data_IF_925946496215
#
_entry.id   IF_925946496215
#
_cell.length_a   1.000
_cell.length_b   1.000
_cell.length_c   1.000
_cell.angle_alpha   90.00
_cell.angle_beta   90.00
_cell.angle_gamma   90.00
#
_symmetry.space_group_name_H-M   'P 1'
#
loop_
_entity.id
_entity.type
_entity.pdbx_description
1 polymer ?
#
# COMPACT_ATOMS: atom_id res chain seq x y z
N UNK A 1 31.40 76.95 -19.31
CA UNK A 1 30.81 76.57 -17.95
C UNK A 1 30.33 74.84 -17.81
N UNK A 2 31.83 74.34 -17.25
CA UNK A 2 31.92 73.08 -16.99
C UNK A 2 31.50 72.33 -15.54
N UNK A 3 30.06 71.66 -16.07
CA UNK A 3 29.77 70.95 -14.39
C UNK A 3 30.78 69.26 -14.46
N UNK A 4 31.54 69.52 -13.24
CA UNK A 4 31.80 67.57 -13.21
C UNK A 4 31.12 66.91 -12.40
N UNK A 5 30.58 65.57 -13.20
CA UNK A 5 30.00 64.81 -12.87
C UNK A 5 31.24 63.76 -11.68
N UNK A 6 31.19 63.92 -10.31
CA UNK A 6 31.69 62.84 -9.40
C UNK A 6 31.15 61.29 -9.17
N UNK A 7 31.70 60.12 -10.16
CA UNK A 7 30.94 59.01 -9.98
C UNK A 7 31.06 58.33 -7.98
N UNK A 8 30.31 58.52 -7.82
CA UNK A 8 29.86 57.49 -6.32
C UNK A 8 29.78 56.18 -6.48
N UNK A 9 30.67 55.37 -6.06
CA UNK A 9 31.31 54.13 -5.64
C UNK A 9 30.08 53.30 -5.21
N UNK A 10 29.27 52.93 -5.92
CA UNK A 10 27.56 52.30 -5.14
C UNK A 10 28.74 50.46 -4.32
N UNK A 11 29.24 49.91 -3.32
CA UNK A 11 29.61 49.45 -3.22
C UNK A 11 28.10 48.15 -2.78
N UNK A 12 27.62 47.32 -3.93
CA UNK A 12 26.59 46.41 -3.69
C UNK A 12 27.11 45.06 -2.69
N UNK A 13 26.33 45.12 -1.20
CA UNK A 13 26.57 44.39 -0.90
C UNK A 13 25.84 42.83 -0.53
N UNK A 14 26.06 41.35 -1.71
CA UNK A 14 25.39 40.51 -2.01
C UNK A 14 25.33 39.91 -0.92
N UNK A 15 23.69 39.67 0.00
CA UNK A 15 23.79 39.24 1.08
C UNK A 15 23.30 37.74 0.55
N UNK A 16 23.79 36.64 0.48
CA UNK A 16 23.52 35.45 0.59
C UNK A 16 22.59 34.89 1.26
N UNK A 17 21.37 34.83 1.10
CA UNK A 17 20.31 34.22 1.95
C UNK A 17 20.09 32.72 0.90
N UNK A 18 21.19 32.03 2.65
CA UNK A 18 21.27 30.22 2.46
C UNK A 18 19.72 30.13 3.11
N UNK A 19 18.83 29.67 2.11
CA UNK A 19 17.23 28.75 2.76
C UNK A 19 17.93 27.45 2.76
N UNK A 20 17.97 27.44 4.37
CA UNK A 20 17.75 26.08 4.66
C UNK A 20 16.64 25.49 4.53
N UNK A 21 16.99 24.27 3.34
CA UNK A 21 15.61 23.28 3.25
C UNK A 21 15.29 22.02 4.31
N UNK A 22 14.48 22.69 5.68
CA UNK A 22 13.83 22.10 6.86
C UNK A 22 13.64 20.94 6.27
N UNK A 23 14.17 19.75 6.11
CA UNK A 23 13.19 18.49 5.83
C UNK A 23 12.88 17.67 7.17
N UNK A 24 11.43 18.34 7.44
CA UNK A 24 10.83 18.09 8.10
C UNK A 24 10.47 16.63 8.12
N UNK A 25 11.27 15.23 8.31
CA UNK A 25 11.10 14.24 8.68
C UNK A 25 10.45 13.78 10.08
N UNK A 26 8.88 14.26 9.53
CA UNK A 26 7.75 13.90 10.39
C UNK A 26 8.12 12.12 10.94
N UNK A 27 8.56 11.87 11.58
CA UNK A 27 8.22 10.50 12.30
C UNK A 27 6.67 10.37 12.62
N UNK A 28 6.10 9.77 12.21
CA UNK A 28 4.77 9.25 13.04
C UNK A 28 5.07 8.15 14.02
N UNK A 29 5.27 8.42 14.99
CA UNK A 29 5.12 7.65 16.07
C UNK A 29 4.09 6.55 15.92
N UNK A 30 3.51 6.01 15.04
CA UNK A 30 2.43 5.15 14.70
C UNK A 30 3.47 3.94 14.23
N UNK A 31 4.47 3.26 14.76
CA UNK A 31 4.50 1.93 14.19
C UNK A 31 3.98 0.76 13.65
N UNK A 32 3.34 0.80 12.67
CA UNK A 32 2.92 -0.29 11.97
C UNK A 32 4.23 -1.18 11.47
N UNK A 33 4.03 -2.36 12.09
CA UNK A 33 5.17 -3.52 11.81
C UNK A 33 5.28 -3.71 10.30
N UNK A 34 5.40 -2.79 9.17
CA UNK A 34 5.30 -2.86 8.35
C UNK A 34 6.40 -4.33 7.85
N UNK A 35 7.49 -4.31 8.45
CA UNK A 35 8.24 -5.04 8.11
C UNK A 35 7.83 -6.78 8.30
N UNK A 36 6.44 -6.63 9.04
CA UNK A 36 5.81 -7.61 9.13
C UNK A 36 4.84 -8.32 8.06
N UNK A 37 4.18 -7.41 7.41
CA UNK A 37 3.45 -7.58 6.04
C UNK A 37 4.51 -7.71 4.59
N UNK A 38 5.66 -7.16 4.73
CA UNK A 38 5.79 -6.57 3.84
C UNK A 38 6.83 -5.25 3.68
N UNK A 39 6.45 -4.71 2.27
CA UNK A 39 7.43 -3.28 2.09
C UNK A 39 7.15 -2.47 0.70
N UNK A 40 6.69 -1.42 0.30
CA UNK A 40 6.14 -0.88 -0.66
C UNK A 40 7.02 -1.40 -2.13
N UNK A 41 6.86 -1.43 -3.07
CA UNK A 41 6.67 -2.22 -4.36
C UNK A 41 7.18 -0.92 -5.11
N UNK A 42 7.47 -0.99 -6.25
CA UNK A 42 7.76 -0.81 -7.43
C UNK A 42 6.60 -0.69 -8.58
N UNK A 43 5.90 -0.30 -9.65
CA UNK A 43 4.83 -0.71 -9.92
C UNK A 43 6.01 -1.78 -11.14
N UNK A 44 7.18 -1.31 -11.82
CA UNK A 44 7.77 -1.82 -13.22
C UNK A 44 9.03 -3.47 -12.11
N UNK A 45 8.56 -3.19 -10.86
CA UNK A 45 9.32 -4.76 -10.24
C UNK A 45 7.68 -5.46 -10.62
N UNK A 46 6.63 -4.80 -10.16
CA UNK A 46 5.47 -6.17 -10.05
C UNK A 46 5.49 -7.28 -11.44
N UNK A 47 5.27 -8.74 -10.39
CA UNK A 47 5.58 -9.74 -11.27
C UNK A 47 4.30 -10.21 -11.41
N UNK A 48 3.12 -9.62 -10.90
CA UNK A 48 1.97 -9.99 -10.91
C UNK A 48 0.54 -8.84 -10.99
N UNK A 49 -0.46 -8.68 -11.63
CA UNK A 49 -1.49 -7.77 -11.27
C UNK A 49 -2.72 -8.15 -10.93
N UNK A 50 -3.31 -7.97 -9.89
CA UNK A 50 -4.39 -8.42 -8.94
C UNK A 50 -5.54 -7.06 -9.04
N UNK A 51 -6.37 -7.48 -10.14
CA UNK A 51 -7.67 -5.89 -9.99
C UNK A 51 -8.57 -6.45 -8.85
N UNK A 52 -9.29 -5.37 -8.10
CA UNK A 52 -9.92 -6.18 -6.48
C UNK A 52 -11.05 -5.21 -7.24
N UNK A 53 -12.06 -5.30 -6.82
CA UNK A 53 -13.08 -4.46 -6.52
C UNK A 53 -13.70 -4.34 -5.29
N UNK A 54 -14.38 -3.04 -5.02
CA UNK A 54 -14.46 -2.37 -3.92
C UNK A 54 -16.02 -2.22 -4.12
N UNK A 55 -16.91 -2.75 -3.05
CA UNK A 55 -18.87 -2.64 -3.55
C UNK A 55 -19.05 -2.24 -2.09
N UNK A 56 -20.29 -1.62 -2.38
CA UNK A 56 -21.52 -1.75 -1.73
C UNK A 56 -22.36 -2.88 -0.51
N UNK A 57 -21.71 -3.92 -1.29
CA UNK A 57 -21.92 -5.34 -0.42
C UNK A 57 -20.96 -5.56 0.58
N UNK A 58 -19.92 -4.27 1.08
CA UNK A 58 -19.49 -4.00 2.14
C UNK A 58 -18.27 -5.56 1.87
N UNK A 59 -17.89 -5.75 0.81
CA UNK A 59 -16.81 -7.33 0.05
C UNK A 59 -15.85 -6.51 -0.63
N UNK A 60 -14.49 -7.17 -0.81
CA UNK A 60 -13.73 -6.98 -1.81
C UNK A 60 -13.77 -8.09 -2.88
N UNK A 61 -13.36 -8.26 -3.81
CA UNK A 61 -13.83 -9.34 -4.82
C UNK A 61 -12.40 -9.29 -5.32
N UNK A 62 -11.52 -10.01 -5.60
CA UNK A 62 -11.16 -11.29 -4.58
C UNK A 62 -11.41 -10.73 -3.36
N UNK A 63 -11.27 -11.24 -1.91
CA UNK A 63 -11.28 -11.21 -0.59
C UNK A 63 -10.06 -12.15 -0.53
N UNK A 64 -9.60 -13.12 -0.93
CA UNK A 64 -8.61 -14.26 -1.15
C UNK A 64 -7.83 -14.31 -1.53
N UNK A 65 -6.63 -14.57 -1.70
CA UNK A 65 -5.54 -14.07 -2.59
C UNK A 65 -4.34 -15.43 -1.51
N UNK A 66 -3.38 -15.95 -3.06
CA UNK A 66 -2.21 -16.27 -2.27
C UNK A 66 -1.59 -15.64 -3.86
N UNK A 67 -0.38 -15.38 -2.52
CA UNK A 67 1.13 -14.90 -3.25
C UNK A 67 2.08 -15.91 -2.31
N UNK A 68 3.26 -15.78 -3.62
CA UNK A 68 4.53 -16.39 -2.87
C UNK A 68 5.56 -15.44 -2.07
N UNK A 69 6.44 -15.65 -1.14
CA UNK A 69 6.98 -15.03 -0.66
C UNK A 69 8.18 -14.44 -1.27
N UNK A 70 8.78 -12.92 -1.58
CA UNK A 70 9.52 -12.32 -2.52
C UNK A 70 8.92 -11.47 -3.82
N UNK A 71 7.71 -12.37 -4.04
CA UNK A 71 6.62 -11.91 -5.17
C UNK A 71 5.75 -10.06 -4.70
N UNK A 72 6.26 -9.15 -5.59
CA UNK A 72 5.77 -8.01 -6.16
C UNK A 72 4.09 -7.90 -6.26
N UNK A 73 3.38 -7.49 -5.74
CA UNK A 73 2.04 -7.55 -6.35
C UNK A 73 1.55 -6.28 -6.44
N UNK A 74 0.98 -5.97 -7.53
CA UNK A 74 0.27 -4.85 -8.28
C UNK A 74 -1.23 -4.68 -7.93
N UNK A 75 -1.77 -4.53 -6.73
CA UNK A 75 -3.34 -4.34 -6.82
C UNK A 75 -3.70 -2.73 -7.32
N UNK A 76 -4.54 -3.45 -8.62
CA UNK A 76 -5.43 -2.08 -9.45
C UNK A 76 -6.97 -2.01 -8.44
N UNK A 77 -7.10 -1.25 -7.73
CA UNK A 77 -8.45 -1.50 -7.35
C UNK A 77 -9.49 -0.49 -8.05
N UNK A 78 -10.87 -0.64 -7.99
CA UNK A 78 -11.74 -0.44 -8.04
C UNK A 78 -12.79 -0.38 -7.12
N UNK A 79 -13.32 1.18 -6.99
CA UNK A 79 -14.54 1.54 -6.29
C UNK A 79 -15.88 1.34 -7.03
N UNK A 80 -16.46 0.13 -7.22
CA UNK A 80 -17.97 -0.18 -8.38
C UNK A 80 -19.21 0.35 -7.28
N UNK A 81 -19.07 0.96 -5.95
CA UNK A 81 -20.02 1.00 -5.21
C UNK A 81 -20.69 2.56 -5.61
N UNK A 82 -21.20 2.99 -4.35
CA UNK A 82 -21.86 4.69 -4.42
C UNK A 82 -20.89 5.48 -3.37
N UNK A 83 -20.29 4.73 -2.28
CA UNK A 83 -19.73 5.37 -1.17
C UNK A 83 -18.43 5.35 -1.01
N UNK A 84 -17.84 6.07 -0.26
CA UNK A 84 -16.80 5.43 -0.84
C UNK A 84 -15.86 4.69 0.02
N UNK A 85 -15.06 3.54 -0.44
CA UNK A 85 -14.47 3.25 0.17
C UNK A 85 -12.78 3.13 0.32
N UNK A 86 -11.92 2.22 1.12
CA UNK A 86 -10.74 1.91 1.21
C UNK A 86 -9.92 0.80 1.08
N UNK A 87 -8.67 0.91 0.56
CA UNK A 87 -8.17 -0.76 0.87
C UNK A 87 -6.51 -0.46 1.48
N UNK A 88 -6.77 -1.13 3.06
CA UNK A 88 -5.57 -1.15 3.51
C UNK A 88 -4.61 -2.21 3.64
N UNK A 89 -3.77 -2.28 3.59
CA UNK A 89 -2.89 -3.95 3.87
C UNK A 89 -2.02 -3.47 5.41
N UNK A 90 -2.16 -4.62 6.17
CA UNK A 90 -2.35 -4.94 7.23
C UNK A 90 -2.07 -6.40 8.35
N UNK A 91 -1.38 -6.14 9.00
CA UNK A 91 -1.93 -6.97 10.01
C UNK A 91 -3.36 -7.08 11.12
N UNK A 92 -3.96 -7.60 11.75
CA UNK A 92 -4.98 -7.84 11.97
C UNK A 92 -5.40 -6.44 12.99
N UNK A 93 -4.12 -6.51 13.94
CA UNK A 93 -3.78 -6.20 15.22
C UNK A 93 -3.27 -4.11 14.76
N UNK A 94 -3.19 -3.76 13.73
CA UNK A 94 -2.94 -2.75 13.42
C UNK A 94 -3.81 -2.46 12.52
N UNK A 95 -4.68 -3.54 11.64
CA UNK A 95 -5.83 -2.53 11.41
C UNK A 95 -7.22 -2.52 12.14
N UNK A 96 -7.25 -3.00 12.97
CA UNK A 96 -7.78 -2.99 14.08
C UNK A 96 -7.90 -1.53 15.02
N UNK A 97 -6.67 -0.97 15.24
CA UNK A 97 -6.18 -0.22 15.88
C UNK A 97 -6.23 1.10 14.83
N UNK A 98 -5.93 1.62 14.16
CA UNK A 98 -6.18 2.27 12.79
C UNK A 98 -8.04 2.23 12.77
N UNK A 99 -8.71 1.30 12.67
CA UNK A 99 -9.72 1.60 12.50
C UNK A 99 -10.49 2.18 13.42
N UNK A 100 -9.94 2.44 15.24
CA UNK A 100 -10.54 2.69 16.27
C UNK A 100 -10.30 4.27 16.29
N UNK A 101 -9.16 4.58 15.52
CA UNK A 101 -8.82 6.05 15.20
C UNK A 101 -9.98 6.37 13.99
N UNK A 102 -10.26 5.64 12.90
CA UNK A 102 -11.20 6.27 12.24
C UNK A 102 -12.89 6.30 12.03
N UNK A 103 -13.17 5.57 13.43
CA UNK A 103 -14.30 5.32 14.27
C UNK A 103 -14.22 7.41 14.97
N UNK A 104 -13.01 7.29 15.68
CA UNK A 104 -13.31 9.07 16.15
C UNK A 104 -13.12 9.53 15.40
N UNK A 105 -12.33 10.28 14.17
CA UNK A 105 -11.91 11.00 13.49
C UNK A 105 -12.21 10.48 12.11
N UNK A 106 -13.37 10.44 11.62
CA UNK A 106 -13.92 9.78 10.18
C UNK A 106 -13.72 10.45 8.73
N UNK A 107 -13.32 12.02 9.06
CA UNK A 107 -12.64 13.02 8.20
C UNK A 107 -11.63 13.09 7.90
N UNK A 108 -10.45 11.97 8.59
CA UNK A 108 -9.15 12.15 8.37
C UNK A 108 -8.61 11.45 7.43
N UNK A 109 -8.11 12.41 6.91
CA UNK A 109 -7.45 11.90 5.79
C UNK A 109 -5.73 11.74 5.77
N UNK A 110 -4.75 10.89 5.20
CA UNK A 110 -3.89 10.41 5.06
C UNK A 110 -3.81 9.61 4.02
N UNK A 111 -2.29 9.54 3.76
CA UNK A 111 -1.93 8.42 2.39
C UNK A 111 -0.03 7.80 3.10
N UNK A 112 -0.79 6.62 2.77
CA UNK A 112 0.53 5.80 2.99
C UNK A 112 0.48 5.06 1.83
N UNK A 113 2.02 4.21 1.93
CA UNK A 113 2.48 3.17 0.34
C UNK A 113 1.47 2.09 0.71
N UNK A 114 0.85 1.87 1.62
CA UNK A 114 0.41 -0.17 1.61
C UNK A 114 -1.58 0.88 1.68
N UNK A 115 -2.23 1.77 1.24
CA UNK A 115 -3.21 1.93 1.23
C UNK A 115 -3.79 3.23 -0.09
N UNK A 116 -5.30 2.70 -0.18
CA UNK A 116 -5.85 3.87 -0.85
C UNK A 116 -7.07 3.98 -0.37
N UNK A 117 -7.42 5.19 -0.52
CA UNK A 117 -9.06 5.75 -0.60
C UNK A 117 -9.34 5.97 -1.96
N UNK A 118 -10.74 5.05 -2.16
CA UNK A 118 -11.40 5.66 -3.25
C UNK A 118 -12.95 6.11 -2.98
N UNK A 119 -12.68 7.49 -4.33
CA UNK A 119 -14.30 8.18 -4.24
C UNK A 119 -15.78 7.19 -5.51
N UNK A 120 -16.56 7.00 -5.20
CA UNK A 120 -17.75 6.16 -5.89
C UNK A 120 -16.82 6.24 -7.53
N UNK A 121 -17.09 5.32 -8.03
CA UNK A 121 -16.30 5.40 -10.07
C UNK A 121 -15.17 5.38 -9.61
N UNK A 122 -13.95 5.91 -8.91
CA UNK A 122 -12.70 6.12 -8.59
C UNK A 122 -11.51 4.46 -8.90
N UNK A 123 -10.91 4.69 -9.38
CA UNK A 123 -9.38 3.55 -9.48
C UNK A 123 -8.28 4.57 -8.91
N UNK A 124 -7.41 3.38 -7.91
CA UNK A 124 -6.32 3.19 -7.76
C UNK A 124 -5.54 2.45 -7.56
N UNK A 125 -4.30 2.49 -6.63
CA UNK A 125 -3.16 1.18 -7.22
C UNK A 125 -2.81 1.11 -5.73
N UNK A 126 -2.31 -0.18 -5.29
CA UNK A 126 -1.36 -0.16 -4.12
C UNK A 126 -0.04 -1.18 -4.63
N UNK A 127 0.85 -0.90 -4.44
CA UNK A 127 1.85 -2.05 -4.99
C UNK A 127 2.80 -2.40 -3.98
N UNK A 128 2.88 -3.90 -3.71
CA UNK A 128 3.51 -4.30 -2.42
C UNK A 128 4.59 -5.57 -2.50
N UNK A 129 4.97 -5.60 -2.11
CA UNK A 129 6.17 -6.68 -1.93
C UNK A 129 6.28 -7.19 -0.95
N UNK A 130 6.05 -8.99 -1.18
CA UNK A 130 5.38 -9.59 0.19
C UNK A 130 7.08 -10.23 0.79
N UNK A 131 7.59 -10.04 1.64
CA UNK A 131 9.15 -10.46 1.95
C UNK A 131 9.10 -11.08 3.16
N UNK A 132 7.75 -11.60 3.35
CA UNK A 132 7.58 -13.03 4.53
C UNK A 132 6.38 -13.92 4.28
N UNK A 133 6.67 -15.17 4.55
CA UNK A 133 5.94 -16.13 4.56
C UNK A 133 4.73 -15.79 5.39
N UNK A 134 3.60 -15.22 5.49
CA UNK A 134 3.08 -15.20 6.67
C UNK A 134 1.26 -14.69 6.11
N UNK A 135 0.44 -14.50 7.07
CA UNK A 135 -1.02 -13.83 6.42
C UNK A 135 -0.89 -12.34 6.61
N UNK A 136 -1.24 -12.30 5.30
CA UNK A 136 -1.44 -10.18 5.78
C UNK A 136 -2.91 -10.24 5.10
N UNK A 137 -3.64 -9.42 6.12
CA UNK A 137 -4.83 -8.48 6.21
C UNK A 137 -4.76 -7.81 5.23
N UNK A 138 -6.12 -7.47 4.82
CA UNK A 138 -6.84 -6.02 4.20
C UNK A 138 -8.08 -5.71 4.41
N UNK A 139 -8.48 -4.24 4.61
CA UNK A 139 -9.48 -4.09 5.05
C UNK A 139 -9.72 -2.47 4.58
N UNK A 140 -11.58 -2.29 4.61
CA UNK A 140 -11.95 -1.10 4.36
C UNK A 140 -12.17 -0.37 6.29
N UNK A 141 -11.39 0.33 6.33
CA UNK A 141 -11.56 1.23 8.04
C UNK A 141 -12.13 2.23 7.73
N UNK A 142 -13.28 2.81 6.58
CA UNK A 142 -14.33 3.58 6.77
C UNK A 142 -15.25 3.34 7.96
N UNK A 143 -15.69 4.10 8.76
CA UNK A 143 -16.73 3.60 10.11
C UNK A 143 -18.14 3.18 9.12
N UNK A 144 -17.89 1.80 10.30
CA UNK A 144 -18.87 0.73 10.00
C UNK A 144 -18.75 -0.41 9.04
N UNK A 145 -18.24 0.03 7.82
CA UNK A 145 -17.48 -0.83 6.95
C UNK A 145 -16.62 -2.42 7.07
N UNK A 146 -15.57 -2.12 7.91
CA UNK A 146 -15.00 -3.55 8.74
C UNK A 146 -15.67 -3.94 9.35
N UNK A 147 -16.85 -3.71 10.28
CA UNK A 147 -18.23 -4.32 10.93
C UNK A 147 -19.00 -5.14 10.12
N UNK A 148 -18.59 -4.37 8.86
CA UNK A 148 -19.93 -5.18 8.18
C UNK A 148 -19.26 -6.35 7.32
N UNK A 149 -18.20 -6.42 7.78
CA UNK A 149 -17.13 -7.61 6.87
C UNK A 149 -16.28 -7.22 5.86
N UNK A 150 -16.29 -6.31 5.30
CA UNK A 150 -15.62 -5.44 4.61
C UNK A 150 -13.61 -5.90 4.29
N UNK A 151 -13.73 -7.55 4.47
CA UNK A 151 -11.88 -7.23 4.84
C UNK A 151 -11.76 -9.01 4.06
N UNK A 152 -10.40 -8.91 3.85
CA UNK A 152 -9.81 -9.80 3.15
C UNK A 152 -8.56 -10.75 3.70
N UNK A 153 -7.78 -11.27 2.84
CA UNK A 153 -6.43 -11.60 3.07
C UNK A 153 -5.84 -12.23 1.94
N UNK A 154 -4.12 -12.12 2.25
CA UNK A 154 -3.29 -12.98 1.27
C UNK A 154 -2.74 -13.51 2.64
N UNK A 155 -2.76 -14.77 1.75
CA UNK A 155 -1.86 -16.33 2.00
C UNK A 155 -0.17 -16.12 1.41
N UNK A 156 0.94 -15.76 2.53
CA UNK A 156 1.98 -15.51 1.37
C UNK A 156 2.89 -16.96 1.86
N UNK A 157 3.17 -17.47 0.93
CA UNK A 157 3.48 -19.00 1.01
C UNK A 157 4.80 -18.77 1.03
N UNK A 158 5.80 -20.00 1.27
CA UNK A 158 7.22 -19.90 0.87
C UNK A 158 7.30 -20.64 -0.52
N UNK A 159 8.31 -20.24 -0.75
CA UNK A 159 8.51 -20.99 -2.47
C UNK A 159 8.63 -22.49 -2.15
N UNK A 160 7.86 -23.11 -3.60
CA UNK A 160 8.32 -24.55 -3.11
C UNK A 160 9.33 -24.86 -3.60
N UNK A 161 9.95 -25.85 -2.27
CA UNK A 161 11.60 -26.46 -2.83
C UNK A 161 11.41 -27.45 -3.53
N UNK A 162 12.95 -27.73 -3.97
CA UNK A 162 12.86 -28.99 -5.36
C UNK A 162 12.75 -29.98 -4.78
N UNK A 163 12.60 -30.33 -3.70
CA UNK A 163 12.39 -31.56 -2.83
C UNK A 163 10.76 -31.79 -3.23
N UNK A 164 9.70 -30.40 -3.25
CA UNK A 164 8.34 -31.18 -3.01
C UNK A 164 7.72 -31.45 -4.36
N UNK A 165 8.72 -31.52 -5.54
CA UNK A 165 8.09 -31.59 -6.83
C UNK A 165 8.47 -33.50 -7.09
N UNK A 166 8.82 -34.14 -6.09
CA UNK A 166 9.66 -35.12 -6.29
C UNK A 166 8.61 -36.61 -5.54
N UNK A 167 7.85 -36.41 -5.09
CA UNK A 167 6.52 -36.61 -4.40
C UNK A 167 5.07 -37.03 -4.94
N UNK A 168 5.04 -36.69 -6.51
CA UNK A 168 3.84 -37.38 -6.82
C UNK A 168 3.67 -38.67 -7.49
N UNK A 169 3.01 -39.19 -6.85
CA UNK A 169 2.83 -40.82 -7.14
C UNK A 169 2.62 -40.59 -8.70
N UNK A 170 3.54 -41.92 -9.65
CA UNK A 170 2.91 -42.57 -10.39
C UNK A 170 2.17 -43.54 -10.44
N UNK A 171 1.09 -43.31 -11.04
CA UNK A 171 -0.28 -43.84 -11.43
C UNK A 171 0.17 -44.76 -12.42
N UNK A 172 1.01 -45.90 -12.04
CA UNK A 172 0.95 -47.37 -13.09
C UNK A 172 -0.32 -48.02 -13.15
N UNK A 173 -1.35 -47.37 -14.33
CA UNK A 173 -2.83 -48.15 -14.64
C UNK A 173 -1.55 -49.06 -15.26
N UNK A 174 -1.23 -50.41 -15.08
CA UNK A 174 -0.89 -51.53 -15.69
C UNK A 174 -1.86 -52.41 -16.03
N UNK A 175 -3.04 -51.99 -17.04
CA UNK A 175 -3.74 -52.66 -17.78
C UNK A 175 -3.32 -54.22 -18.36
N UNK A 176 -3.63 -55.45 -17.66
CA UNK A 176 -3.11 -57.07 -18.15
C UNK A 176 -4.74 -57.26 -18.57
N UNK A 177 -4.28 -57.92 -20.14
CA UNK A 177 -5.36 -58.57 -20.70
C UNK A 177 -5.22 -60.38 -19.83
#
# INVERSE_FOLDING_TARGET
MQLKLNPAMATMAALLLTTGIASASGTHAGGHDDAAIGEPGKATEATRTVEVDMADTMRFSPAKLTVKQGETVRFVLKNSGKTKHEFVLGNAKDLMAHYEVMKKFPEMEHAEANMVTLAPGQAGEVVWKFTKAAKVDFACLQPGHYDAGMKGQVMVTKPATPRDKKTMPKNEHEHKH
#
